data_IF_453783201025
#
_entry.id   IF_453783201025
#
_cell.length_a   1.000
_cell.length_b   1.000
_cell.length_c   1.000
_cell.angle_alpha   90.00
_cell.angle_beta   90.00
_cell.angle_gamma   90.00
#
_symmetry.space_group_name_H-M   'P 1'
#
loop_
_entity.id
_entity.type
_entity.pdbx_description
1 polymer ?
#
# COMPACT_ATOMS: atom_id res chain seq x y z
N UNK A 1 23.93 2.44 -2.66
CA UNK A 1 23.54 2.78 -1.49
C UNK A 1 21.77 3.23 -2.00
N UNK A 2 20.52 2.46 -2.00
CA UNK A 2 19.51 2.46 -2.57
C UNK A 2 18.97 3.91 -1.72
N UNK A 3 18.44 4.69 -2.77
CA UNK A 3 18.05 6.37 -2.81
C UNK A 3 16.56 5.50 -2.24
N UNK A 4 15.59 6.08 -1.26
CA UNK A 4 14.44 5.91 -0.80
C UNK A 4 14.02 6.81 -1.69
N UNK A 5 12.76 6.49 -3.13
CA UNK A 5 11.96 7.55 -3.90
C UNK A 5 10.84 7.46 -3.29
N UNK A 6 10.83 8.35 -2.07
CA UNK A 6 8.80 8.21 -2.09
C UNK A 6 8.14 8.92 -3.07
N UNK A 7 8.47 9.57 -4.32
CA UNK A 7 8.31 10.49 -5.12
C UNK A 7 6.91 9.99 -5.77
N UNK A 8 6.19 11.37 -6.27
CA UNK A 8 5.10 10.20 -7.14
C UNK A 8 5.54 10.39 -8.57
N UNK A 9 4.94 8.68 -8.67
CA UNK A 9 5.00 8.60 -9.98
C UNK A 9 4.74 9.34 -11.22
N UNK A 10 3.53 10.11 -11.02
CA UNK A 10 3.43 10.92 -11.99
C UNK A 10 3.85 12.27 -12.33
N UNK A 11 4.19 12.60 -11.24
CA UNK A 11 5.01 14.62 -11.71
C UNK A 11 6.46 14.26 -10.62
N UNK A 12 6.90 13.72 -10.26
CA UNK A 12 8.34 13.44 -9.24
C UNK A 12 8.49 14.15 -8.25
N UNK A 13 7.31 14.66 -7.56
CA UNK A 13 7.21 15.53 -6.55
C UNK A 13 7.43 14.53 -5.64
N UNK A 14 8.48 15.40 -4.65
CA UNK A 14 8.87 14.50 -3.14
C UNK A 14 7.28 14.09 -2.47
N UNK A 15 7.15 13.41 -2.14
CA UNK A 15 6.13 12.78 -0.80
C UNK A 15 6.65 12.38 0.96
N UNK A 16 6.71 13.12 1.36
CA UNK A 16 7.32 12.85 2.83
C UNK A 16 6.14 11.75 3.16
N UNK A 17 7.02 10.90 3.97
CA UNK A 17 6.43 9.64 4.98
C UNK A 17 5.11 10.38 5.65
N UNK A 18 4.78 11.52 6.29
CA UNK A 18 4.14 11.80 6.98
C UNK A 18 3.04 12.69 6.04
N UNK A 19 3.40 12.49 5.07
CA UNK A 19 1.99 13.76 4.13
C UNK A 19 0.95 13.06 4.54
N UNK A 20 -0.17 14.00 4.05
CA UNK A 20 -1.38 13.27 4.01
C UNK A 20 -1.85 13.32 2.73
N UNK A 21 -1.25 14.19 1.81
CA UNK A 21 -0.84 14.29 0.37
C UNK A 21 -0.56 12.93 -0.68
N UNK A 22 -0.56 11.86 0.13
CA UNK A 22 0.10 10.67 -0.58
C UNK A 22 -1.42 9.54 -0.94
N UNK A 23 -1.39 9.07 -1.60
CA UNK A 23 -1.89 8.38 -2.54
C UNK A 23 -1.12 6.90 -2.55
N UNK A 24 -1.55 5.48 -2.60
CA UNK A 24 -1.55 4.80 -2.60
C UNK A 24 -2.33 3.35 -3.36
N UNK A 25 -1.93 2.63 -4.43
CA UNK A 25 -2.65 1.60 -4.86
C UNK A 25 -2.27 0.02 -4.28
N UNK A 26 -3.02 -0.57 -4.44
CA UNK A 26 -3.01 -1.85 -3.69
C UNK A 26 -1.42 -2.68 -4.27
N UNK A 27 -1.04 -2.46 -4.76
CA UNK A 27 0.41 -2.59 -5.54
C UNK A 27 1.68 -1.75 -5.41
N UNK A 28 1.47 -0.53 -4.60
CA UNK A 28 2.15 0.37 -3.97
C UNK A 28 2.94 1.64 -4.43
N UNK A 29 1.78 1.55 -5.73
CA UNK A 29 2.09 2.53 -6.82
C UNK A 29 2.02 4.16 -5.67
N UNK A 30 2.73 5.16 -6.04
CA UNK A 30 2.89 6.09 -4.81
C UNK A 30 2.58 7.51 -5.89
N UNK A 31 1.76 8.17 -5.63
CA UNK A 31 0.63 9.39 -6.55
C UNK A 31 0.47 10.43 -5.39
N UNK A 32 0.53 11.86 -5.88
CA UNK A 32 0.57 12.94 -4.88
C UNK A 32 -1.38 13.21 -5.10
N UNK A 33 -1.89 13.42 -3.78
CA UNK A 33 -3.08 13.75 -4.27
C UNK A 33 -3.73 14.83 -5.45
N UNK A 34 -3.16 15.55 -5.89
CA UNK A 34 -3.17 16.40 -7.30
C UNK A 34 -3.61 15.45 -8.19
N UNK A 35 -2.31 14.66 -8.31
CA UNK A 35 -2.22 13.76 -9.67
C UNK A 35 -3.73 12.41 -9.59
N UNK A 36 -3.76 12.27 -8.16
CA UNK A 36 -4.79 11.33 -8.00
C UNK A 36 -6.51 11.84 -8.28
N UNK A 37 -6.48 13.13 -8.08
CA UNK A 37 -7.67 13.64 -8.39
C UNK A 37 -7.20 14.24 -10.00
N UNK A 38 -6.73 15.19 -10.46
CA UNK A 38 -7.19 16.22 -11.31
C UNK A 38 -6.57 15.24 -12.55
N UNK A 39 -5.30 14.24 -12.25
CA UNK A 39 -4.81 13.27 -13.88
C UNK A 39 -5.57 11.92 -14.03
N UNK A 40 -5.83 11.10 -12.76
CA UNK A 40 -5.90 9.72 -12.39
C UNK A 40 -7.36 9.34 -12.47
N UNK A 41 -7.90 10.74 -11.96
CA UNK A 41 -9.36 10.49 -11.13
C UNK A 41 -9.40 9.12 -10.11
N UNK A 42 -8.48 9.04 -9.17
CA UNK A 42 -8.46 8.52 -8.31
C UNK A 42 -7.87 6.33 -8.69
N UNK A 43 -7.62 6.62 -10.05
CA UNK A 43 -7.84 5.53 -10.79
C UNK A 43 -5.70 5.25 -10.94
N UNK A 44 -5.36 4.05 -10.72
CA UNK A 44 -3.85 3.77 -10.83
C UNK A 44 -4.01 3.31 -12.49
N UNK A 45 -3.13 4.20 -13.25
CA UNK A 45 -2.81 4.23 -14.38
C UNK A 45 -1.85 2.58 -14.96
N UNK A 46 -1.24 2.35 -13.86
CA UNK A 46 0.10 1.22 -13.71
C UNK A 46 -0.83 -0.49 -13.40
N UNK A 47 -1.78 -0.27 -12.42
CA UNK A 47 -2.61 -1.43 -12.06
C UNK A 47 -4.18 -1.25 -12.23
N UNK A 48 -4.85 -0.08 -12.98
CA UNK A 48 -5.88 -0.13 -12.63
C UNK A 48 -7.16 -0.50 -11.78
N UNK A 49 -6.49 -0.36 -10.59
CA UNK A 49 -6.90 0.29 -8.96
C UNK A 49 -7.42 1.00 -8.37
N UNK A 50 -8.11 1.18 -7.47
CA UNK A 50 -8.46 2.53 -6.65
C UNK A 50 -7.48 2.47 -6.53
N UNK A 51 -7.25 4.32 -5.84
CA UNK A 51 -5.82 5.06 -5.75
C UNK A 51 -7.03 5.60 -4.12
N UNK A 52 -6.17 5.41 -3.00
CA UNK A 52 -6.67 5.25 -1.43
C UNK A 52 -5.56 5.94 -1.19
N UNK A 53 -6.36 6.88 0.01
CA UNK A 53 -5.10 8.00 0.81
C UNK A 53 -4.00 7.02 1.80
N UNK A 54 -2.70 7.40 1.82
CA UNK A 54 -1.75 6.72 2.02
C UNK A 54 -1.96 6.44 3.54
N UNK A 55 -2.19 5.74 4.48
CA UNK A 55 -2.57 5.63 6.12
C UNK A 55 -1.31 6.12 6.39
N UNK A 56 -1.21 7.26 7.68
CA UNK A 56 0.01 7.60 8.24
C UNK A 56 0.34 6.27 9.03
N UNK A 57 1.72 6.53 9.17
CA UNK A 57 2.26 6.45 10.12
C UNK A 57 1.68 6.85 11.55
N UNK A 58 0.34 6.22 12.13
CA UNK A 58 0.23 6.61 13.98
C UNK A 58 1.55 7.01 14.63
N UNK A 59 1.76 7.70 14.98
CA UNK A 59 3.10 7.61 16.17
C UNK A 59 2.35 6.78 17.35
N UNK A 60 1.31 6.65 17.40
CA UNK A 60 0.55 6.78 19.06
C UNK A 60 -0.29 5.68 18.38
N UNK A 61 0.31 4.17 19.51
CA UNK A 61 -0.74 3.05 19.76
C UNK A 61 -1.47 2.25 18.58
N UNK A 62 -1.09 1.65 17.94
CA UNK A 62 -2.00 -0.02 17.31
C UNK A 62 -1.86 -0.95 18.73
N UNK A 63 -2.81 -0.98 18.84
CA UNK A 63 -2.55 -2.69 19.42
C UNK A 63 -2.44 -3.32 18.57
N UNK A 64 -1.49 -4.25 18.84
CA UNK A 64 -1.47 -4.67 17.35
C UNK A 64 -2.55 -6.04 17.91
N UNK A 65 -2.89 -6.32 16.28
CA UNK A 65 -3.83 -7.48 16.24
C UNK A 65 -3.14 -8.40 16.26
N UNK A 66 -3.60 -9.32 16.76
CA UNK A 66 -2.60 -10.71 17.41
C UNK A 66 -2.41 -11.31 16.20
N UNK A 67 -1.45 -11.62 16.13
CA UNK A 67 -0.42 -12.49 15.06
C UNK A 67 -1.89 -13.91 14.67
N UNK A 68 -2.43 -14.37 13.62
CA UNK A 68 -3.73 -15.02 13.49
C UNK A 68 -2.88 -16.37 13.66
N UNK A 69 -3.17 -16.90 14.74
CA UNK A 69 -2.18 -18.76 14.50
C UNK A 69 -2.12 -19.15 13.28
N UNK A 70 -1.12 -19.47 13.43
CA UNK A 70 -0.79 -20.33 11.65
C UNK A 70 -1.55 -21.38 11.68
N UNK A 71 -2.35 -21.75 10.92
CA UNK A 71 -3.22 -22.72 10.82
C UNK A 71 -2.65 -23.93 10.40
N UNK A 72 -2.25 -24.89 11.26
CA UNK A 72 -0.90 -25.62 10.91
C UNK A 72 -1.62 -26.26 9.22
N UNK A 73 -1.04 -26.06 8.12
CA UNK A 73 -1.14 -26.80 6.66
C UNK A 73 -1.06 -28.29 7.04
N UNK A 74 -2.08 -29.21 8.06
CA UNK A 74 -1.95 -30.31 7.95
C UNK A 74 -2.90 -31.11 6.76
N UNK A 75 -2.38 -31.21 5.63
CA UNK A 75 -2.87 -32.09 4.48
C UNK A 75 -2.69 -33.48 5.35
N UNK A 76 -4.10 -33.91 4.78
CA UNK A 76 -4.23 -35.03 5.66
C UNK A 76 -3.53 -36.10 4.76
N UNK A 77 -2.88 -36.76 5.47
CA UNK A 77 -1.81 -38.15 4.54
C UNK A 77 -3.26 -38.70 3.49
N UNK A 78 -3.81 -38.76 2.29
CA UNK A 78 -4.51 -39.64 1.96
C UNK A 78 -3.90 -40.97 2.14
N UNK A 79 -4.12 -41.56 2.85
CA UNK A 79 -4.34 -43.31 2.51
C UNK A 79 -5.09 -43.69 2.04
N UNK A 80 -4.40 -44.33 0.64
CA UNK A 80 -4.65 -45.03 -0.73
C UNK A 80 -4.65 -46.53 -0.46
N UNK A 81 -5.27 -47.44 -0.37
CA UNK A 81 -4.78 -48.19 -0.22
C UNK A 81 -4.93 -49.51 -1.40
#
# INVERSE_FOLDING_TARGET
MLELRPDCECCNRDLPGDSDSAFICSYECTFCQNCATERLQLKCPNCSGELVPRPRRALETQPQSPPEPERPNTRPAQEDH
#
